data_IF_501322648060
#
_entry.id   IF_501322648060
#
_cell.length_a   1.000
_cell.length_b   1.000
_cell.length_c   1.000
_cell.angle_alpha   90.00
_cell.angle_beta   90.00
_cell.angle_gamma   90.00
#
_symmetry.space_group_name_H-M   'P 1'
#
loop_
_entity.id
_entity.type
_entity.pdbx_description
1 polymer ?
#
# COMPACT_ATOMS: atom_id res chain seq x y z
N UNK A 1 26.32 -2.97 -34.32
CA UNK A 1 25.91 -2.46 -33.34
C UNK A 1 26.21 -3.64 -32.56
N UNK A 2 26.59 -3.86 -32.18
CA UNK A 2 27.41 -4.72 -31.68
C UNK A 2 27.17 -5.48 -30.47
N UNK A 3 28.43 -6.22 -29.99
CA UNK A 3 28.37 -6.30 -28.66
C UNK A 3 28.47 -5.63 -27.30
N UNK A 4 29.08 -4.05 -27.91
CA UNK A 4 29.09 -3.26 -26.80
C UNK A 4 27.49 -2.77 -26.60
N UNK A 5 26.60 -2.71 -27.49
CA UNK A 5 25.24 -2.72 -27.71
C UNK A 5 24.51 -3.24 -26.51
N UNK A 6 25.13 -4.82 -27.18
CA UNK A 6 24.54 -5.85 -26.53
C UNK A 6 24.96 -5.41 -25.12
N UNK A 7 25.52 -5.30 -24.25
CA UNK A 7 25.76 -5.19 -23.40
C UNK A 7 25.78 -3.97 -22.36
N UNK A 8 25.40 -3.25 -22.82
CA UNK A 8 24.73 -1.91 -22.68
C UNK A 8 23.40 -2.00 -22.35
N UNK A 9 22.40 -2.71 -23.74
CA UNK A 9 21.38 -3.21 -23.40
C UNK A 9 21.03 -4.11 -22.44
N UNK A 10 21.81 -4.98 -21.77
CA UNK A 10 21.41 -5.61 -21.11
C UNK A 10 21.25 -5.20 -19.54
N UNK A 11 22.35 -3.86 -19.12
CA UNK A 11 22.27 -3.49 -17.87
C UNK A 11 21.19 -2.37 -18.29
N UNK A 12 20.54 -1.62 -19.20
CA UNK A 12 19.34 -1.11 -19.01
C UNK A 12 18.38 -1.93 -18.90
N UNK A 13 18.08 -3.37 -19.67
CA UNK A 13 17.08 -4.13 -19.25
C UNK A 13 16.90 -4.65 -17.68
N UNK A 14 18.26 -4.95 -17.17
CA UNK A 14 17.64 -5.03 -15.79
C UNK A 14 17.56 -3.34 -15.03
N UNK A 15 18.07 -2.59 -15.29
CA UNK A 15 17.60 -1.12 -14.59
C UNK A 15 16.02 -1.49 -14.60
N UNK A 16 15.35 -1.77 -16.41
CA UNK A 16 13.98 -1.41 -16.94
C UNK A 16 13.09 -2.41 -16.22
N UNK A 17 13.61 -3.16 -16.26
CA UNK A 17 13.05 -4.44 -15.81
C UNK A 17 12.91 -4.61 -14.35
N UNK A 18 13.80 -4.03 -12.90
CA UNK A 18 13.35 -3.84 -11.70
C UNK A 18 13.50 -2.65 -11.26
N UNK A 19 13.97 -1.37 -11.59
CA UNK A 19 14.15 -0.10 -11.09
C UNK A 19 12.93 0.59 -11.66
N UNK A 20 13.05 0.46 -13.27
CA UNK A 20 12.01 1.66 -14.15
C UNK A 20 10.69 0.74 -13.99
N UNK A 21 10.48 -0.52 -14.16
CA UNK A 21 9.00 -0.79 -13.98
C UNK A 21 8.64 -0.40 -12.28
N UNK A 22 9.10 -0.70 -11.90
CA UNK A 22 9.02 -0.30 -10.31
C UNK A 22 8.61 1.08 -9.94
N UNK A 23 9.56 2.04 -10.50
CA UNK A 23 9.00 3.27 -10.33
C UNK A 23 7.51 3.77 -11.22
N UNK A 24 7.43 3.28 -12.54
CA UNK A 24 6.12 3.00 -13.38
C UNK A 24 5.09 2.82 -12.57
N UNK A 25 5.42 1.43 -12.22
CA UNK A 25 4.04 1.06 -11.02
C UNK A 25 3.93 1.97 -10.03
N UNK A 26 4.94 2.20 -9.79
CA UNK A 26 4.25 3.21 -8.23
C UNK A 26 3.50 4.77 -8.84
N UNK A 27 4.31 5.05 -10.06
CA UNK A 27 3.46 6.22 -10.54
C UNK A 27 2.09 6.19 -11.02
N UNK A 28 1.97 4.86 -11.57
CA UNK A 28 0.52 4.50 -11.85
C UNK A 28 -0.61 4.63 -10.74
N UNK A 29 0.21 3.53 -9.94
CA UNK A 29 -0.35 3.51 -8.54
C UNK A 29 -0.99 4.90 -8.22
N UNK A 30 -0.18 5.87 -7.71
CA UNK A 30 -0.43 7.17 -7.66
C UNK A 30 -1.77 8.24 -8.53
N UNK A 31 -1.08 8.05 -9.49
CA UNK A 31 -2.00 8.16 -10.51
C UNK A 31 -3.45 7.76 -10.67
N UNK A 32 -3.37 6.66 -10.43
CA UNK A 32 -5.08 5.88 -10.67
C UNK A 32 -5.37 6.20 -8.77
N UNK A 33 -4.78 6.16 -7.77
CA UNK A 33 -5.49 6.48 -6.30
C UNK A 33 -7.12 7.00 -6.13
N UNK A 34 -7.76 7.67 -6.88
CA UNK A 34 -9.18 8.24 -6.84
C UNK A 34 -9.92 7.37 -7.35
N UNK A 35 -9.65 6.76 -8.46
CA UNK A 35 -9.91 4.97 -8.66
C UNK A 35 -10.23 3.76 -8.03
N UNK A 36 -9.11 3.97 -7.18
CA UNK A 36 -9.00 3.04 -5.93
C UNK A 36 -10.51 3.02 -4.79
N UNK A 37 -10.23 4.83 -4.61
CA UNK A 37 -10.77 5.21 -4.06
C UNK A 37 -11.37 6.59 -3.88
N UNK A 38 -12.63 7.29 -3.72
CA UNK A 38 -12.67 8.62 -4.39
C UNK A 38 -11.81 9.71 -3.44
N UNK A 39 -11.69 9.16 -2.36
CA UNK A 39 -10.50 10.11 -1.38
C UNK A 39 -8.98 10.41 -1.72
N UNK A 40 -8.52 9.33 -2.85
CA UNK A 40 -7.58 9.55 -2.96
C UNK A 40 -5.83 9.08 -2.53
N UNK A 41 -6.59 8.36 -1.17
CA UNK A 41 -5.52 8.40 0.04
C UNK A 41 -4.90 6.89 -0.19
N UNK A 42 -5.27 5.90 -0.72
CA UNK A 42 -4.58 4.80 -0.90
C UNK A 42 -4.37 4.49 -2.51
N UNK A 43 -3.29 3.79 -2.45
CA UNK A 43 -2.34 3.64 -3.54
C UNK A 43 -2.32 1.53 -3.30
N UNK A 44 -2.54 0.86 -4.61
CA UNK A 44 -2.63 -0.35 -5.11
C UNK A 44 -1.66 -0.83 -5.98
N UNK A 45 -0.98 -2.18 -5.85
CA UNK A 45 -0.19 -2.62 -6.66
C UNK A 45 -0.53 -3.85 -6.87
N UNK A 46 -0.49 -4.66 -7.92
CA UNK A 46 -1.15 -5.78 -8.83
C UNK A 46 0.07 -7.20 -8.67
N UNK A 47 1.35 -6.57 -8.06
CA UNK A 47 2.69 -7.49 -8.05
C UNK A 47 3.11 -6.90 -6.67
N UNK A 48 2.93 -8.32 -5.87
CA UNK A 48 3.59 -7.75 -4.05
C UNK A 48 5.05 -7.92 -4.24
N UNK A 49 5.68 -7.88 -3.68
CA UNK A 49 7.02 -7.43 -3.64
C UNK A 49 7.90 -6.57 -4.36
N UNK A 50 7.57 -5.74 -4.97
CA UNK A 50 7.77 -4.58 -5.84
C UNK A 50 8.63 -3.42 -4.62
N UNK A 51 9.42 -2.87 -4.73
CA UNK A 51 10.76 -2.31 -4.11
C UNK A 51 9.65 -0.62 -4.32
N UNK A 52 9.05 -0.44 -3.43
CA UNK A 52 7.85 0.71 -3.78
C UNK A 52 8.38 2.39 -2.69
N UNK A 53 8.74 1.69 -1.71
CA UNK A 53 8.77 3.24 -1.00
C UNK A 53 9.77 4.17 -1.58
N UNK A 54 11.04 4.27 -2.08
CA UNK A 54 12.09 5.07 -2.05
C UNK A 54 11.37 5.91 -3.45
N UNK A 55 10.65 5.27 -4.49
CA UNK A 55 9.99 5.63 -5.90
C UNK A 55 8.26 6.66 -5.57
N UNK A 56 7.89 5.92 -4.25
CA UNK A 56 7.06 6.82 -3.69
C UNK A 56 7.51 7.77 -2.71
N UNK A 57 8.12 7.96 -2.29
CA UNK A 57 8.60 9.22 -1.51
C UNK A 57 8.86 10.25 -2.59
N UNK A 58 9.45 9.63 -3.64
CA UNK A 58 10.49 11.16 -4.86
C UNK A 58 8.96 11.51 -5.18
N UNK A 59 8.05 10.42 -5.86
CA UNK A 59 6.75 11.14 -6.62
C UNK A 59 5.90 11.60 -5.61
N UNK A 60 6.27 11.87 -4.46
CA UNK A 60 5.28 12.40 -3.60
C UNK A 60 6.01 14.03 -3.51
N UNK A 61 6.95 14.07 -3.76
CA UNK A 61 7.60 15.45 -3.59
C UNK A 61 7.56 16.22 -4.76
N UNK A 62 7.48 15.33 -6.08
CA UNK A 62 7.67 16.05 -7.44
C UNK A 62 6.30 16.31 -7.54
N UNK A 63 4.91 15.25 -7.07
CA UNK A 63 3.50 16.34 -7.25
C UNK A 63 3.27 16.76 -6.04
N UNK A 64 3.70 17.62 -5.10
CA UNK A 64 3.29 18.15 -3.97
C UNK A 64 2.32 17.39 -3.00
N UNK A 65 2.51 16.00 -3.46
CA UNK A 65 1.18 15.34 -2.47
C UNK A 65 1.71 14.67 -1.37
N UNK A 66 2.51 15.54 -0.84
CA UNK A 66 3.15 14.62 0.54
C UNK A 66 2.47 14.63 1.71
N UNK A 67 2.36 13.38 2.26
CA UNK A 67 0.95 13.08 3.86
C UNK A 67 -0.23 12.35 2.81
N UNK A 68 -0.62 12.96 1.71
CA UNK A 68 -1.92 12.72 1.35
C UNK A 68 -2.69 11.65 1.20
N UNK A 69 -1.18 10.52 1.03
CA UNK A 69 -1.56 8.47 0.53
C UNK A 69 -1.36 7.55 2.22
N UNK A 70 -2.24 7.55 2.77
CA UNK A 70 -2.14 6.90 3.93
C UNK A 70 -1.97 5.25 4.05
N UNK A 71 -2.44 4.54 3.21
CA UNK A 71 -2.17 3.02 2.86
C UNK A 71 -1.98 2.80 1.37
N UNK A 72 -1.43 1.94 1.55
CA UNK A 72 -0.74 0.93 0.35
C UNK A 72 -1.67 -0.59 0.44
N UNK A 73 -2.07 -1.28 -0.76
CA UNK A 73 -2.85 -2.01 -1.17
C UNK A 73 -1.56 -3.06 -1.88
N UNK A 74 -0.90 -4.17 -1.79
CA UNK A 74 -0.86 -4.76 -2.49
C UNK A 74 -0.60 -6.69 -2.41
N UNK A 75 -0.71 -7.25 -3.22
CA UNK A 75 -1.21 -9.14 -3.66
C UNK A 75 0.05 -9.55 -2.78
N UNK A 76 -0.42 -10.46 -2.02
CA UNK A 76 0.61 -11.73 -1.74
C UNK A 76 0.71 -12.86 -2.17
N UNK A 77 1.54 -13.29 -3.59
CA UNK A 77 0.77 -14.17 -4.34
C UNK A 77 1.11 -15.53 -3.70
N UNK A 78 2.27 -15.41 -2.75
CA UNK A 78 2.35 -16.85 -1.67
C UNK A 78 0.91 -17.22 -0.59
N UNK A 79 0.59 -16.49 -0.97
CA UNK A 79 -0.50 -16.82 0.34
C UNK A 79 -1.72 -16.67 -0.47
N UNK A 80 -1.43 -16.30 -1.63
CA UNK A 80 -3.01 -15.94 -2.21
C UNK A 80 -3.87 -14.54 -1.86
N UNK A 81 -3.73 -13.68 -1.32
CA UNK A 81 -3.69 -13.06 -0.40
C UNK A 81 -3.51 -11.34 -0.95
N UNK A 82 -4.68 -10.29 -0.04
CA UNK A 82 -4.23 -9.41 -0.07
C UNK A 82 -3.30 -8.51 0.99
N UNK A 83 -2.23 -7.62 1.06
CA UNK A 83 -2.48 -6.69 2.30
C UNK A 83 -2.71 -5.60 1.95
N UNK A 84 -2.75 -4.56 2.96
CA UNK A 84 -2.70 -3.56 3.19
C UNK A 84 -1.55 -3.08 4.14
N UNK A 85 -0.60 -1.94 4.04
CA UNK A 85 -0.04 -1.45 4.50
C UNK A 85 0.01 -0.43 5.06
N UNK A 86 0.04 0.71 6.65
CA UNK A 86 0.32 1.66 6.80
C UNK A 86 1.48 2.46 5.70
N UNK A 87 1.78 4.03 5.21
CA UNK A 87 2.67 3.76 4.69
C UNK A 87 2.99 5.11 6.00
N UNK A 88 4.96 4.92 5.59
CA UNK A 88 5.38 5.32 6.83
C UNK A 88 5.63 7.19 6.38
N UNK A 89 5.62 7.60 7.82
CA UNK A 89 5.93 8.94 7.73
C UNK A 89 7.18 9.71 6.42
N UNK A 90 7.75 8.98 6.61
CA UNK A 90 9.35 9.22 6.05
C UNK A 90 9.84 7.79 5.70
N UNK A 91 10.67 7.66 4.35
CA UNK A 91 11.22 6.53 4.01
C UNK A 91 12.18 5.76 5.36
N UNK A 92 12.06 4.58 5.38
CA UNK A 92 13.09 4.03 6.57
C UNK A 92 12.38 4.23 7.73
N UNK A 93 11.37 5.46 8.00
CA UNK A 93 10.68 5.46 9.25
C UNK A 93 9.97 4.04 9.69
N UNK A 94 10.08 3.98 11.39
CA UNK A 94 8.79 3.00 11.46
C UNK A 94 7.44 3.64 12.43
N UNK A 95 7.34 4.66 11.86
CA UNK A 95 6.13 5.61 12.39
C UNK A 95 5.32 5.39 11.26
N UNK A 96 3.91 5.42 10.76
CA UNK A 96 2.67 5.25 9.92
C UNK A 96 2.49 6.64 10.01
N UNK A 97 1.50 7.17 9.13
CA UNK A 97 0.88 8.18 8.64
C UNK A 97 -0.80 7.89 9.36
N UNK A 98 -0.78 6.74 8.98
CA UNK A 98 -2.17 6.49 10.27
C UNK A 98 -1.74 4.44 10.04
N UNK A 99 -2.10 4.26 11.32
CA UNK A 99 -2.27 3.24 11.86
C UNK A 99 -3.59 2.53 11.69
N UNK A 100 -3.82 0.88 11.48
CA UNK A 100 -5.04 0.51 11.03
C UNK A 100 -6.09 0.56 12.52
N UNK A 101 -6.88 0.49 12.05
CA UNK A 101 -7.60 0.30 13.62
C UNK A 101 -7.65 -0.41 14.34
N UNK A 102 -7.43 0.36 15.96
CA UNK A 102 -6.61 0.02 17.23
C UNK A 102 -7.99 -0.86 17.60
N UNK A 103 -8.84 -1.36 17.45
CA UNK A 103 -9.56 -2.13 17.81
C UNK A 103 -9.42 -3.45 17.02
N UNK A 104 -8.63 -3.37 15.59
CA UNK A 104 -8.81 -4.61 15.01
C UNK A 104 -6.89 -5.43 15.17
N UNK A 105 -6.43 -4.61 15.70
CA UNK A 105 -4.75 -4.72 16.10
C UNK A 105 -4.50 -5.98 16.91
N UNK A 106 -3.67 -7.00 16.55
CA UNK A 106 -3.93 -8.43 17.22
C UNK A 106 -4.58 -9.40 16.44
N UNK A 107 -5.72 -8.80 16.40
CA UNK A 107 -7.02 -9.96 16.14
C UNK A 107 -6.46 -10.81 14.87
N UNK A 108 -7.14 -12.04 14.39
CA UNK A 108 -7.09 -12.51 13.02
C UNK A 108 -8.54 -13.58 13.14
N UNK A 109 -8.19 -13.80 11.55
CA UNK A 109 -9.64 -14.39 11.20
C UNK A 109 -10.56 -14.18 11.51
N UNK A 110 -11.90 -14.98 12.22
CA UNK A 110 -13.05 -14.70 12.66
C UNK A 110 -13.37 -13.89 13.22
N UNK A 111 -12.49 -13.65 14.33
CA UNK A 111 -12.77 -12.78 15.28
C UNK A 111 -12.60 -11.26 14.53
N UNK A 112 -11.50 -11.12 13.89
CA UNK A 112 -10.97 -9.77 12.76
C UNK A 112 -12.21 -9.34 12.12
N UNK A 113 -12.57 -10.56 11.55
CA UNK A 113 -13.89 -10.32 10.44
C UNK A 113 -14.79 -9.68 11.31
N UNK A 114 -15.51 -10.51 12.00
CA UNK A 114 -16.66 -10.06 12.97
C UNK A 114 -16.32 -8.53 13.79
N UNK A 115 -15.03 -8.33 14.58
CA UNK A 115 -14.64 -7.31 14.56
C UNK A 115 -14.84 -5.70 13.89
N UNK A 116 -14.08 -6.46 12.81
CA UNK A 116 -14.14 -5.54 11.78
C UNK A 116 -15.20 -5.35 10.77
N UNK A 117 -16.49 -6.05 10.53
CA UNK A 117 -17.28 -6.11 9.68
C UNK A 117 -17.22 -6.62 8.34
N UNK A 118 -16.31 -7.07 8.38
CA UNK A 118 -15.29 -7.44 6.67
C UNK A 118 -15.31 -8.56 6.90
N UNK A 119 -15.65 -9.08 5.70
CA UNK A 119 -15.01 -10.97 5.67
C UNK A 119 -14.12 -11.02 4.78
N UNK A 120 -13.63 -12.21 5.39
CA UNK A 120 -11.98 -12.48 4.50
C UNK A 120 -10.96 -12.39 5.23
N UNK A 121 -11.07 -11.52 6.68
CA UNK A 121 -10.01 -11.22 6.99
C UNK A 121 -9.01 -11.89 7.99
N UNK A 122 -7.80 -11.74 7.52
CA UNK A 122 -6.63 -12.83 8.01
C UNK A 122 -6.03 -12.19 9.55
N UNK A 123 -5.46 -10.97 9.15
CA UNK A 123 -4.85 -10.49 10.25
C UNK A 123 -4.80 -9.08 10.22
N UNK A 124 -4.64 -8.14 11.73
CA UNK A 124 -4.31 -6.74 11.73
C UNK A 124 -2.92 -7.15 12.50
N UNK A 125 -1.35 -6.78 12.43
CA UNK A 125 -0.30 -6.52 13.39
C UNK A 125 -1.11 -6.03 14.53
N UNK A 126 -0.05 -6.06 15.83
CA UNK A 126 -0.63 -5.73 16.87
C UNK A 126 -0.16 -4.20 16.82
N UNK A 127 0.97 -3.69 16.38
CA UNK A 127 1.49 -2.59 15.63
C UNK A 127 0.10 -1.66 14.89
N UNK A 128 -0.26 -2.28 14.44
CA UNK A 128 -1.36 -1.64 13.07
C UNK A 128 -0.74 -1.12 12.01
N UNK A 129 0.66 -1.43 11.84
CA UNK A 129 1.27 -1.29 10.38
C UNK A 129 0.83 -1.94 9.24
N UNK A 130 0.24 -3.01 9.47
CA UNK A 130 0.06 -4.16 8.24
C UNK A 130 -1.15 -4.79 8.33
N UNK A 131 -2.13 -4.97 7.44
CA UNK A 131 -3.03 -6.10 7.72
C UNK A 131 -2.61 -7.16 6.33
N UNK A 132 -4.23 -7.98 6.50
CA UNK A 132 -4.37 -8.62 5.62
C UNK A 132 -5.62 -9.43 5.42
N UNK A 133 -6.33 -9.63 4.35
CA UNK A 133 -7.52 -9.96 3.34
C UNK A 133 -7.52 -10.91 2.34
N UNK A 134 -8.16 -11.62 2.05
CA UNK A 134 -8.24 -12.52 1.46
C UNK A 134 -8.85 -12.19 0.16
N UNK A 135 -9.00 -11.22 0.04
CA UNK A 135 -9.35 -10.07 -1.27
C UNK A 135 -8.77 -8.79 -1.17
N UNK A 136 -8.98 -8.49 -2.31
CA UNK A 136 -8.50 -7.10 -2.18
C UNK A 136 -9.63 -6.07 -2.26
N UNK A 137 -10.87 -6.08 -2.22
CA UNK A 137 -11.85 -5.75 -1.40
C UNK A 137 -11.97 -5.53 -0.77
N UNK A 138 -12.10 -7.00 0.47
CA UNK A 138 -11.95 -6.60 1.67
C UNK A 138 -10.13 -5.86 2.12
N UNK A 139 -9.56 -5.88 1.88
CA UNK A 139 -8.48 -4.95 2.39
C UNK A 139 -8.40 -4.13 1.99
N UNK A 140 -9.20 -3.08 0.61
CA UNK A 140 -9.47 -2.02 0.77
C UNK A 140 -10.43 -1.46 1.49
N UNK A 141 -11.76 -2.16 1.98
CA UNK A 141 -12.35 -2.06 2.76
C UNK A 141 -11.54 -1.65 4.30
N UNK A 142 -10.70 -2.77 4.48
CA UNK A 142 -10.34 -2.10 5.74
C UNK A 142 -9.05 -0.84 5.60
N UNK A 143 -8.28 -0.62 5.06
CA UNK A 143 -7.95 0.79 4.55
C UNK A 143 -9.27 1.69 4.83
N UNK A 144 -10.55 2.02 4.22
CA UNK A 144 -11.30 2.80 3.75
C UNK A 144 -12.02 3.06 5.67
N UNK A 145 -12.30 2.62 6.06
CA UNK A 145 -13.03 2.36 7.54
C UNK A 145 -12.12 2.65 8.52
N UNK A 146 -10.59 2.60 8.38
CA UNK A 146 -9.70 2.97 9.14
C UNK A 146 -9.42 4.86 9.19
N UNK A 147 -9.83 5.40 7.49
CA UNK A 147 -9.52 6.39 7.51
C UNK A 147 -11.05 6.85 8.12
N UNK A 148 -12.14 6.43 7.53
CA UNK A 148 -13.47 7.19 7.93
C UNK A 148 -13.50 7.14 9.50
N UNK A 149 -13.31 6.40 10.03
CA UNK A 149 -13.30 6.32 11.25
C UNK A 149 -12.24 7.49 12.16
N UNK A 150 -11.38 7.33 11.47
CA UNK A 150 -10.33 8.63 11.84
C UNK A 150 -10.91 10.07 12.17
N UNK A 151 -11.55 10.28 10.41
CA UNK A 151 -12.51 11.59 10.50
C UNK A 151 -13.67 11.90 11.30
N UNK A 152 -14.36 10.59 11.33
CA UNK A 152 -15.29 10.74 12.86
C UNK A 152 -14.81 11.20 13.62
N UNK A 153 -13.86 10.72 13.93
CA UNK A 153 -13.39 11.26 15.68
C UNK A 153 -12.74 12.25 15.46
N UNK A 154 -12.38 12.98 14.57
CA UNK A 154 -11.91 14.70 14.33
C UNK A 154 -12.58 15.37 14.21
N UNK A 155 -14.09 14.99 13.86
CA UNK A 155 -15.52 15.73 13.54
C UNK A 155 -16.02 16.05 14.93
N UNK A 156 -15.87 15.01 15.93
CA UNK A 156 -16.85 14.59 17.09
C UNK A 156 -15.84 15.02 18.01
N UNK A 157 -15.26 16.23 18.20
CA UNK A 157 -14.55 16.51 18.96
C UNK A 157 -14.89 18.34 19.21
#
# INVERSE_FOLDING_TARGET
MSLVTSEFVDRVAFYANVWWPARTLVADAVEKRFEIWEGGRIISFCNGGCPWKEHFFELEKEQNIEGQILFCLFEDEANESWRVAAVPVEDQSFVSRMKLKEDWCALRDQELSDKSEIEGCIFVHAAGFIGGNKTKSGALQMAIKTIEASKSNSNGV
#
